data_IF_963623518945
#
_entry.id   IF_963623518945
#
_cell.length_a   1.000
_cell.length_b   1.000
_cell.length_c   1.000
_cell.angle_alpha   90.00
_cell.angle_beta   90.00
_cell.angle_gamma   90.00
#
_symmetry.space_group_name_H-M   'P 1'
#
loop_
_entity.id
_entity.type
_entity.pdbx_description
1 polymer ?
#
# COMPACT_ATOMS: atom_id res chain seq x y z
N UNK A 1 31.10 -38.39 -0.60
CA UNK A 1 30.81 -37.47 -1.68
C UNK A 1 28.91 -37.27 -1.81
N UNK A 2 28.76 -36.15 -1.17
CA UNK A 2 27.71 -35.22 -1.47
C UNK A 2 27.86 -33.63 -1.20
N UNK A 3 27.47 -33.25 -1.99
CA UNK A 3 27.52 -31.38 -1.78
C UNK A 3 26.03 -31.38 -2.33
N UNK A 4 24.80 -31.24 -1.47
CA UNK A 4 23.79 -30.10 -1.96
C UNK A 4 24.14 -29.22 -2.37
N UNK A 5 23.67 -28.72 -3.29
CA UNK A 5 24.30 -27.35 -3.91
C UNK A 5 22.82 -26.61 -3.52
N UNK A 6 22.69 -25.68 -2.52
CA UNK A 6 21.68 -24.51 -2.34
C UNK A 6 21.44 -23.77 -3.59
N UNK A 7 20.16 -24.00 -3.56
CA UNK A 7 19.51 -22.98 -5.11
C UNK A 7 18.85 -21.66 -4.35
N UNK A 8 19.52 -20.64 -4.48
CA UNK A 8 18.93 -19.53 -4.14
C UNK A 8 17.20 -18.97 -4.87
N UNK A 9 16.15 -18.92 -4.27
CA UNK A 9 15.14 -18.14 -4.79
C UNK A 9 15.18 -16.28 -4.82
N UNK A 10 14.90 -16.20 -6.03
CA UNK A 10 14.27 -14.77 -6.22
C UNK A 10 14.64 -13.96 -7.47
N UNK A 11 13.79 -13.40 -8.35
CA UNK A 11 13.53 -12.41 -8.61
C UNK A 11 12.08 -12.10 -9.76
N UNK A 12 10.95 -11.78 -9.54
CA UNK A 12 10.15 -11.55 -10.63
C UNK A 12 10.23 -9.70 -10.44
N UNK A 13 10.74 -9.68 -11.88
CA UNK A 13 10.08 -8.02 -12.27
C UNK A 13 8.95 -8.28 -13.32
N UNK A 14 8.52 -7.18 -13.26
CA UNK A 14 7.19 -6.72 -14.33
C UNK A 14 7.94 -5.25 -14.74
N UNK A 15 8.17 -6.05 -16.41
CA UNK A 15 7.13 -5.80 -17.28
C UNK A 15 7.82 -6.86 -18.78
N UNK A 16 8.11 -7.79 -18.96
CA UNK A 16 8.84 -8.31 -19.71
C UNK A 16 7.92 -8.70 -21.22
N UNK A 17 7.04 -7.85 -21.37
CA UNK A 17 6.45 -8.55 -22.92
C UNK A 17 7.24 -7.43 -23.92
N UNK A 18 7.31 -6.38 -24.00
CA UNK A 18 7.52 -5.29 -24.88
C UNK A 18 9.50 -5.25 -24.59
N UNK A 19 9.68 -5.81 -23.58
CA UNK A 19 10.72 -6.32 -23.52
C UNK A 19 11.72 -7.17 -23.81
N UNK A 20 10.83 -8.52 -23.83
CA UNK A 20 11.23 -9.45 -24.93
C UNK A 20 10.96 -9.64 -26.32
N UNK A 21 9.99 -8.59 -27.18
CA UNK A 21 10.01 -8.58 -28.52
C UNK A 21 11.22 -7.74 -28.84
N UNK A 22 11.42 -7.00 -28.03
CA UNK A 22 12.82 -5.63 -28.55
C UNK A 22 14.21 -6.98 -28.50
N UNK A 23 14.38 -7.65 -27.54
CA UNK A 23 15.18 -8.58 -27.04
C UNK A 23 15.47 -9.84 -28.39
N UNK A 24 14.27 -10.31 -28.74
CA UNK A 24 13.92 -11.60 -29.55
C UNK A 24 13.04 -11.43 -30.34
N UNK A 25 13.56 -10.70 -31.57
CA UNK A 25 11.89 -10.39 -33.05
C UNK A 25 11.99 -11.35 -33.46
N UNK A 26 12.41 -12.44 -33.69
CA UNK A 26 12.08 -13.47 -34.81
C UNK A 26 11.76 -14.91 -34.01
N UNK A 27 11.63 -14.93 -32.10
CA UNK A 27 11.18 -16.23 -32.13
C UNK A 27 9.43 -16.55 -31.56
N UNK A 28 8.75 -15.94 -32.90
CA UNK A 28 7.18 -16.58 -32.33
C UNK A 28 6.96 -16.90 -33.86
N UNK A 29 7.63 -17.04 -34.54
CA UNK A 29 7.40 -17.88 -36.00
C UNK A 29 7.45 -19.25 -36.05
N UNK A 30 8.35 -19.72 -35.06
CA UNK A 30 8.23 -20.90 -34.97
C UNK A 30 8.00 -22.16 -34.14
N UNK A 31 6.58 -22.38 -33.93
CA UNK A 31 6.08 -23.46 -33.79
C UNK A 31 5.61 -24.32 -34.42
N UNK A 32 6.21 -25.11 -35.07
CA UNK A 32 5.87 -26.49 -35.35
C UNK A 32 7.12 -27.42 -35.06
N UNK A 33 6.38 -28.79 -34.57
CA UNK A 33 7.44 -29.75 -34.38
C UNK A 33 7.55 -30.13 -32.68
N UNK A 34 7.02 -31.14 -32.64
CA UNK A 34 7.66 -31.67 -31.28
C UNK A 34 9.08 -31.79 -31.24
N UNK A 35 9.79 -30.88 -30.02
CA UNK A 35 10.98 -31.47 -29.34
C UNK A 35 11.31 -29.72 -28.50
N UNK A 36 11.56 -30.40 -27.18
CA UNK A 36 12.47 -29.57 -26.10
C UNK A 36 13.09 -28.96 -26.33
N UNK A 37 13.91 -28.80 -27.24
CA UNK A 37 15.12 -28.56 -27.64
C UNK A 37 15.69 -27.41 -29.06
N UNK A 38 15.94 -26.63 -28.54
CA UNK A 38 16.94 -25.42 -29.70
C UNK A 38 17.69 -25.97 -30.43
N UNK A 39 18.31 -25.85 -31.52
CA UNK A 39 19.59 -26.14 -32.55
C UNK A 39 21.15 -26.20 -31.49
N UNK A 40 21.18 -25.23 -30.09
CA UNK A 40 22.03 -24.86 -29.31
C UNK A 40 22.33 -25.22 -28.10
N UNK A 41 20.79 -26.47 -28.04
CA UNK A 41 21.29 -27.43 -26.15
C UNK A 41 20.93 -27.05 -25.31
N UNK A 42 20.70 -25.46 -25.18
CA UNK A 42 20.37 -24.55 -23.94
C UNK A 42 19.03 -24.54 -23.73
N UNK A 43 18.36 -24.84 -22.63
CA UNK A 43 17.16 -25.12 -21.72
C UNK A 43 16.94 -23.77 -21.93
N UNK A 44 15.50 -23.48 -22.48
CA UNK A 44 15.38 -22.33 -22.33
C UNK A 44 14.31 -22.36 -21.44
N UNK A 45 14.49 -20.67 -20.88
CA UNK A 45 13.51 -20.43 -19.55
C UNK A 45 12.12 -21.06 -19.98
N UNK A 46 11.41 -21.35 -19.24
CA UNK A 46 10.19 -21.51 -19.70
C UNK A 46 9.38 -20.58 -18.74
N UNK A 47 9.44 -19.32 -19.16
CA UNK A 47 8.40 -18.25 -18.35
C UNK A 47 7.26 -18.99 -18.13
N UNK A 48 6.63 -19.48 -17.22
CA UNK A 48 4.87 -19.63 -17.13
C UNK A 48 4.77 -18.32 -16.42
N UNK A 49 3.84 -18.08 -17.44
CA UNK A 49 3.48 -16.26 -17.12
C UNK A 49 2.59 -16.73 -16.00
N UNK A 50 2.83 -16.14 -14.98
CA UNK A 50 2.02 -16.00 -13.52
C UNK A 50 1.02 -15.34 -14.57
N UNK A 51 0.07 -15.73 -15.10
CA UNK A 51 -1.09 -14.74 -15.81
C UNK A 51 -2.32 -14.48 -15.43
N UNK A 52 -2.43 -14.64 -13.87
CA UNK A 52 -3.51 -14.39 -12.68
C UNK A 52 -3.69 -12.83 -13.01
N UNK A 53 -2.37 -12.08 -12.89
CA UNK A 53 -2.30 -10.95 -12.97
C UNK A 53 -3.11 -9.67 -14.31
N UNK A 54 -2.89 -10.54 -14.93
CA UNK A 54 -3.12 -10.09 -16.61
C UNK A 54 -4.79 -10.33 -17.29
N UNK A 55 -5.44 -10.88 -15.63
CA UNK A 55 -6.79 -11.61 -15.87
C UNK A 55 -7.95 -11.48 -14.95
N UNK A 56 -7.05 -10.84 -14.23
CA UNK A 56 -8.21 -10.07 -12.87
C UNK A 56 -7.85 -8.92 -12.28
N UNK A 57 -8.99 -8.09 -12.46
CA UNK A 57 -9.20 -6.63 -12.42
C UNK A 57 -8.37 -6.57 -11.43
N UNK A 58 -8.10 -4.97 -11.15
CA UNK A 58 -7.36 -4.33 -10.06
C UNK A 58 -8.29 -4.01 -8.73
N UNK A 59 -7.98 -5.25 -7.51
CA UNK A 59 -8.95 -4.65 -6.25
C UNK A 59 -8.52 -3.56 -5.38
N UNK A 60 -7.33 -2.74 -6.24
CA UNK A 60 -6.71 -1.97 -5.20
C UNK A 60 -8.04 -0.41 -5.55
N UNK A 61 -8.22 -0.21 -6.63
CA UNK A 61 -9.32 0.74 -7.00
C UNK A 61 -10.49 0.77 -5.69
N UNK A 62 -11.06 -0.51 -5.50
CA UNK A 62 -12.44 -0.71 -4.37
C UNK A 62 -11.88 -0.20 -3.17
N UNK A 63 -10.43 -0.70 -2.99
CA UNK A 63 -10.14 -0.69 -1.86
C UNK A 63 -9.69 0.62 -0.74
N UNK A 64 -8.85 1.16 -1.92
CA UNK A 64 -8.40 2.80 -1.96
C UNK A 64 -9.85 3.71 -2.23
N UNK A 65 -11.01 3.54 -2.79
CA UNK A 65 -12.49 3.97 -2.56
C UNK A 65 -12.78 4.00 -1.39
N UNK A 66 -12.90 2.60 -0.81
CA UNK A 66 -13.76 2.56 0.38
C UNK A 66 -12.66 3.31 1.60
N UNK A 67 -11.25 3.11 1.52
CA UNK A 67 -10.71 3.99 2.58
C UNK A 67 -10.53 5.52 1.92
N UNK A 68 -10.81 6.24 1.27
CA UNK A 68 -10.79 7.66 1.29
C UNK A 68 -12.44 7.82 1.22
N UNK A 69 -13.17 6.91 0.86
CA UNK A 69 -15.12 7.21 1.66
C UNK A 69 -14.93 7.42 3.01
N UNK A 70 -14.60 6.33 3.40
CA UNK A 70 -14.55 6.71 5.25
C UNK A 70 -13.36 7.54 5.70
N UNK A 71 -12.38 7.69 5.18
CA UNK A 71 -11.69 8.67 5.69
C UNK A 71 -12.11 10.20 5.64
N UNK A 72 -12.95 10.68 4.63
CA UNK A 72 -13.37 12.10 4.11
C UNK A 72 -14.43 11.99 4.86
N UNK A 73 -15.27 10.98 4.65
CA UNK A 73 -16.40 11.76 6.11
C UNK A 73 -16.13 11.60 6.96
N UNK A 74 -15.22 10.83 7.75
CA UNK A 74 -14.57 10.48 9.15
C UNK A 74 -14.10 11.99 9.16
N UNK A 75 -13.56 12.78 8.37
CA UNK A 75 -12.94 14.28 8.03
C UNK A 75 -13.88 15.19 8.27
N UNK A 76 -15.11 15.11 7.53
CA UNK A 76 -15.80 16.11 7.83
C UNK A 76 -16.55 16.17 9.31
N UNK A 77 -16.30 15.26 10.14
CA UNK A 77 -17.26 15.19 11.74
C UNK A 77 -15.83 15.69 12.29
N UNK A 78 -14.59 15.01 11.96
CA UNK A 78 -13.38 15.80 13.10
C UNK A 78 -13.43 17.35 12.61
N UNK A 79 -13.76 18.00 11.42
CA UNK A 79 -13.70 19.26 11.29
C UNK A 79 -15.18 20.52 11.85
N UNK A 80 -15.82 19.10 12.19
CA UNK A 80 -17.24 19.91 12.39
C UNK A 80 -18.04 20.62 11.83
N UNK A 81 -17.73 19.96 10.55
CA UNK A 81 -18.54 21.00 9.22
C UNK A 81 -19.95 20.22 9.30
N UNK A 82 -20.58 21.60 9.17
CA UNK A 82 -22.36 21.25 9.21
C UNK A 82 -22.45 20.72 10.83
N UNK A 83 -21.72 21.58 11.35
CA UNK A 83 -21.75 20.85 13.50
C UNK A 83 -22.50 19.48 13.33
N UNK A 84 -21.49 18.87 12.39
CA UNK A 84 -21.25 17.55 12.92
C UNK A 84 -20.56 16.87 14.07
N UNK A 85 -20.84 17.05 15.15
CA UNK A 85 -19.99 16.30 16.44
C UNK A 85 -19.97 14.59 16.51
N UNK A 86 -21.20 14.25 16.03
CA UNK A 86 -21.45 12.29 16.56
C UNK A 86 -21.26 12.02 15.30
N UNK A 87 -19.81 10.98 15.44
CA UNK A 87 -19.80 10.09 14.59
C UNK A 87 -20.17 8.58 13.83
N UNK A 88 -21.76 8.38 15.23
CA UNK A 88 -22.04 7.08 14.43
C UNK A 88 -22.64 6.71 13.36
N UNK A 89 -23.29 7.75 12.56
CA UNK A 89 -23.30 7.72 11.42
C UNK A 89 -22.66 6.71 10.68
N UNK A 90 -21.48 7.05 10.67
CA UNK A 90 -20.29 6.91 9.75
C UNK A 90 -19.60 5.11 10.70
N UNK A 91 -20.42 4.55 11.41
CA UNK A 91 -20.10 3.08 12.06
C UNK A 91 -20.61 2.16 10.89
N UNK A 92 -21.62 2.51 9.79
CA UNK A 92 -21.92 1.72 8.91
C UNK A 92 -20.50 1.45 8.00
N UNK A 93 -20.10 3.00 7.28
CA UNK A 93 -18.67 3.30 6.76
C UNK A 93 -17.78 2.13 7.35
N UNK A 94 -17.67 2.65 8.80
CA UNK A 94 -16.78 1.36 9.65
C UNK A 94 -16.49 0.13 9.44
N UNK A 95 -17.89 -0.42 9.60
CA UNK A 95 -17.63 -1.83 8.89
C UNK A 95 -17.95 -2.88 7.00
N UNK A 96 -18.79 -1.67 6.95
CA UNK A 96 -19.05 -2.50 5.87
C UNK A 96 -18.31 -1.82 4.39
N UNK A 97 -17.96 -0.48 4.45
CA UNK A 97 -16.77 -0.25 3.27
C UNK A 97 -15.53 -0.64 4.18
N UNK A 98 -15.29 0.11 4.73
CA UNK A 98 -13.56 -0.24 5.29
C UNK A 98 -13.46 -1.22 5.83
N UNK A 99 -13.97 -1.78 7.08
CA UNK A 99 -14.09 -3.27 7.61
C UNK A 99 -13.82 -4.08 6.20
N UNK A 100 -15.30 -4.72 6.08
CA UNK A 100 -15.54 -5.63 5.54
C UNK A 100 -15.03 -5.76 3.95
N UNK A 101 -15.20 -4.47 3.00
CA UNK A 101 -15.13 -3.98 2.03
C UNK A 101 -13.24 -3.90 1.02
N UNK A 102 -12.76 -3.36 2.30
CA UNK A 102 -11.02 -3.08 2.20
C UNK A 102 -10.33 -4.84 2.66
N UNK A 103 -10.74 -5.00 3.09
CA UNK A 103 -10.27 -6.38 4.09
C UNK A 103 -10.54 -7.52 2.54
N UNK A 104 -11.82 -7.40 2.40
CA UNK A 104 -11.76 -8.61 1.11
C UNK A 104 -10.87 -8.23 0.01
N UNK A 105 -10.78 -7.14 -0.11
CA UNK A 105 -10.25 -6.29 -1.71
C UNK A 105 -8.61 -6.48 -1.30
N UNK A 106 -8.75 -6.56 0.03
CA UNK A 106 -6.80 -6.89 0.41
C UNK A 106 -6.44 -8.54 0.48
N UNK A 107 -7.97 -9.26 0.38
CA UNK A 107 -6.87 -10.69 0.05
C UNK A 107 -6.81 -11.05 -1.32
N UNK A 108 -7.09 -10.30 -2.12
CA UNK A 108 -7.13 -10.55 -3.83
C UNK A 108 -5.62 -9.32 -4.27
N UNK A 109 -5.36 -8.73 -3.17
CA UNK A 109 -3.88 -8.19 -3.48
C UNK A 109 -3.09 -9.12 -3.11
N UNK A 110 -2.84 -10.10 -2.45
CA UNK A 110 -2.43 -11.40 -2.27
C UNK A 110 -2.37 -12.05 -2.44
N UNK A 111 -3.29 -12.44 -3.40
CA UNK A 111 -3.49 -13.07 -4.61
C UNK A 111 -2.81 -12.94 -5.75
N UNK A 112 -2.45 -11.50 -5.99
CA UNK A 112 -1.79 -10.96 -7.18
C UNK A 112 0.07 -11.08 -6.78
N UNK A 113 0.04 -11.30 -5.54
CA UNK A 113 0.98 -11.26 -5.29
C UNK A 113 1.89 -9.46 -4.65
N UNK A 114 0.72 -8.80 -3.87
CA UNK A 114 1.30 -7.17 -3.95
C UNK A 114 1.17 -7.53 -2.44
N UNK A 115 2.39 -7.83 -1.78
CA UNK A 115 2.44 -7.91 -0.67
C UNK A 115 2.33 -6.44 0.62
N UNK A 116 2.72 -5.14 -0.08
CA UNK A 116 2.73 -4.16 0.42
C UNK A 116 1.06 -3.20 0.42
N UNK A 117 0.18 -3.83 -0.74
CA UNK A 117 -0.95 -3.23 -0.66
C UNK A 117 -1.72 -4.60 0.28
N UNK A 118 -1.70 -5.47 0.14
CA UNK A 118 -1.84 -6.81 1.09
C UNK A 118 -2.13 -5.97 2.53
N UNK A 119 -0.83 -5.93 2.89
CA UNK A 119 -1.01 -5.31 4.55
C UNK A 119 -0.89 -4.20 4.41
N UNK A 120 -1.54 -3.14 3.77
CA UNK A 120 -1.36 -1.36 3.89
C UNK A 120 -2.88 -1.71 4.16
N UNK A 121 -3.60 -2.46 3.41
CA UNK A 121 -5.12 -2.34 3.34
C UNK A 121 -5.41 -3.26 4.20
N UNK A 122 -5.12 -4.50 4.45
CA UNK A 122 -5.55 -5.31 5.53
C UNK A 122 -6.04 -4.58 6.82
N UNK A 123 -4.74 -3.46 7.00
CA UNK A 123 -4.42 -2.58 8.20
C UNK A 123 -5.24 -1.54 8.32
N UNK A 124 -5.56 -1.14 7.86
CA UNK A 124 -6.67 0.15 7.72
C UNK A 124 -7.71 -0.39 7.39
N UNK A 125 -8.04 -1.64 7.40
CA UNK A 125 -9.44 -2.33 7.04
C UNK A 125 -10.14 -2.63 9.04
N UNK A 126 -8.86 -3.21 9.52
CA UNK A 126 -8.84 -3.79 10.64
C UNK A 126 -8.72 -2.55 11.47
N UNK A 127 -8.53 -1.29 11.57
CA UNK A 127 -8.10 -0.47 12.07
C UNK A 127 -9.82 0.78 12.09
N UNK A 128 -10.42 0.55 10.48
CA UNK A 128 -11.88 0.56 11.03
C UNK A 128 -12.72 0.11 11.25
N UNK A 129 -12.54 -1.00 11.41
CA UNK A 129 -13.75 -2.15 11.90
C UNK A 129 -13.39 -2.17 13.08
N UNK A 130 -12.24 -2.11 14.16
CA UNK A 130 -11.89 -1.48 15.03
C UNK A 130 -12.28 -0.36 15.93
N UNK A 131 -12.11 0.26 15.52
CA UNK A 131 -12.64 2.11 16.00
C UNK A 131 -14.42 1.51 15.62
N UNK A 132 -14.91 1.22 14.51
CA UNK A 132 -16.14 0.95 14.60
C UNK A 132 -17.10 0.35 15.58
N UNK A 133 -16.42 -1.15 16.00
CA UNK A 133 -15.88 -1.91 17.54
C UNK A 133 -16.33 -1.03 18.70
N UNK A 134 -15.39 -0.16 18.59
CA UNK A 134 -15.67 0.71 19.77
C UNK A 134 -16.57 1.92 20.17
N UNK A 135 -16.99 2.37 18.94
CA UNK A 135 -17.61 3.36 19.04
C UNK A 135 -19.56 2.68 19.32
N UNK A 136 -19.42 1.51 18.84
CA UNK A 136 -20.65 0.88 18.80
C UNK A 136 -21.37 0.28 19.77
N UNK A 137 -22.39 0.99 20.57
CA UNK A 137 -22.69 0.23 22.02
C UNK A 137 -22.45 -1.09 22.41
N UNK A 138 -23.38 -1.87 21.04
CA UNK A 138 -22.70 -3.35 21.42
C UNK A 138 -21.88 -4.13 22.06
N UNK A 139 -20.78 -3.60 21.41
CA UNK A 139 -20.06 -4.45 22.22
C UNK A 139 -19.17 -3.78 23.36
N UNK A 140 -19.90 -2.98 23.81
CA UNK A 140 -19.96 -2.34 25.29
C UNK A 140 -18.64 -1.40 25.81
N UNK A 141 -17.79 -1.27 24.54
CA UNK A 141 -16.46 -0.71 25.24
C UNK A 141 -16.27 0.58 26.16
N UNK A 142 -17.31 1.43 25.25
CA UNK A 142 -17.17 2.85 26.19
C UNK A 142 -18.20 2.82 27.48
N UNK A 143 -19.13 1.70 27.50
CA UNK A 143 -20.10 1.33 28.65
C UNK A 143 -19.07 0.85 29.94
N UNK A 144 -17.87 0.19 29.25
CA UNK A 144 -16.41 -0.47 30.71
C UNK A 144 -16.03 0.87 31.59
N UNK A 145 -15.76 1.52 30.72
CA UNK A 145 -15.63 3.26 31.17
C UNK A 145 -16.02 3.59 32.51
N UNK A 146 -17.54 3.39 31.98
CA UNK A 146 -18.55 4.16 33.47
C UNK A 146 -18.60 5.77 33.05
N UNK A 147 -18.33 6.55 34.20
CA UNK A 147 -17.87 8.19 33.99
C UNK A 147 -16.23 8.50 33.84
N UNK A 148 -15.25 7.39 33.70
CA UNK A 148 -14.63 7.80 33.58
C UNK A 148 -13.87 7.89 32.44
N UNK A 149 -14.41 9.26 32.36
CA UNK A 149 -13.80 9.72 31.06
C UNK A 149 -12.34 10.07 30.06
N UNK A 150 -11.45 10.64 31.46
CA UNK A 150 -10.20 10.75 31.01
C UNK A 150 -9.42 8.88 30.41
N UNK A 151 -9.63 7.88 31.65
CA UNK A 151 -8.72 6.89 31.24
C UNK A 151 -9.68 5.84 30.09
N UNK A 152 -10.71 6.14 29.31
CA UNK A 152 -11.20 5.84 28.30
C UNK A 152 -10.81 7.18 27.00
N UNK A 153 -10.74 8.21 27.52
CA UNK A 153 -9.68 9.25 26.13
C UNK A 153 -8.00 8.74 25.88
N UNK A 154 -7.15 8.29 27.52
CA UNK A 154 -5.95 7.91 27.29
C UNK A 154 -5.83 6.63 26.63
N UNK A 155 -6.74 5.54 26.77
CA UNK A 155 -6.97 4.69 26.03
C UNK A 155 -6.82 4.63 24.68
N UNK A 156 -7.83 5.12 23.73
CA UNK A 156 -8.26 5.92 22.64
C UNK A 156 -7.01 6.55 21.91
N UNK A 157 -6.97 7.50 22.76
CA UNK A 157 -5.26 7.93 22.77
C UNK A 157 -3.94 7.38 22.24
N UNK A 158 -3.40 6.03 22.82
CA UNK A 158 -2.70 5.08 22.75
C UNK A 158 -3.17 4.16 21.78
N UNK A 159 -4.78 3.56 21.39
CA UNK A 159 -4.85 3.21 20.52
C UNK A 159 -4.80 3.59 19.44
N UNK A 160 -4.96 5.11 18.89
CA UNK A 160 -4.81 5.47 17.68
C UNK A 160 -3.46 6.01 17.69
N UNK A 161 -2.07 5.93 18.65
CA UNK A 161 -0.69 6.20 18.94
C UNK A 161 -0.15 5.09 17.73
N UNK A 162 -0.29 3.67 18.25
CA UNK A 162 -0.13 2.50 17.96
C UNK A 162 -0.28 2.22 16.62
N UNK A 163 -1.46 2.57 15.91
CA UNK A 163 -1.77 2.70 14.93
C UNK A 163 -1.04 3.77 13.88
N UNK A 164 -0.81 4.96 14.02
CA UNK A 164 0.11 5.79 13.68
C UNK A 164 1.89 5.21 13.81
N UNK A 165 2.34 4.44 14.31
CA UNK A 165 3.94 4.00 14.80
C UNK A 165 3.57 2.56 13.74
N UNK A 166 2.46 2.13 13.03
CA UNK A 166 2.40 1.36 11.77
C UNK A 166 2.33 2.09 11.10
N UNK A 167 1.62 2.64 10.48
CA UNK A 167 1.44 4.14 9.60
C UNK A 167 3.04 4.81 9.19
N UNK A 168 3.90 5.00 9.85
CA UNK A 168 5.25 5.23 9.84
C UNK A 168 6.08 3.86 9.01
N UNK A 169 6.05 2.72 9.04
CA UNK A 169 6.38 1.76 8.50
C UNK A 169 6.11 1.83 6.90
N UNK A 170 4.20 1.91 6.77
CA UNK A 170 3.57 2.03 5.55
C UNK A 170 4.52 3.42 4.92
N UNK A 171 4.64 4.35 5.84
CA UNK A 171 4.63 5.65 5.01
C UNK A 171 6.26 5.26 4.74
N UNK A 172 7.31 4.62 5.18
CA UNK A 172 8.71 4.53 4.52
C UNK A 172 8.39 3.44 3.10
N UNK A 173 7.70 2.48 3.57
CA UNK A 173 7.55 1.52 2.85
C UNK A 173 6.95 1.84 1.61
N UNK A 174 6.19 3.21 0.88
CA UNK A 174 5.73 3.70 0.03
C UNK A 174 6.65 5.06 -0.37
N UNK A 175 7.74 5.07 0.30
CA UNK A 175 8.94 5.92 -0.50
C UNK A 175 9.47 5.72 -2.48
N UNK A 176 9.57 4.17 -2.35
CA UNK A 176 10.14 3.77 -3.73
C UNK A 176 8.55 3.83 -4.60
N UNK A 177 7.38 4.02 -4.15
CA UNK A 177 6.29 3.37 -4.76
C UNK A 177 5.70 4.95 -6.10
N UNK A 178 5.09 5.51 -5.05
CA UNK A 178 5.01 6.65 -6.13
C UNK A 178 4.60 8.03 -4.91
N UNK A 179 4.99 9.09 -5.65
CA UNK A 179 4.56 10.38 -5.16
C UNK A 179 2.92 10.59 -4.34
N UNK A 180 2.11 10.17 -5.26
CA UNK A 180 0.70 9.83 -4.34
C UNK A 180 0.65 9.53 -3.14
N UNK A 181 0.93 8.10 -3.28
CA UNK A 181 1.37 6.84 -2.23
C UNK A 181 1.53 7.78 -0.55
N UNK A 182 3.35 8.12 -1.04
CA UNK A 182 3.55 8.88 0.05
C UNK A 182 3.12 10.07 0.50
N UNK A 183 2.44 10.66 -0.40
CA UNK A 183 1.89 11.99 -0.17
C UNK A 183 0.67 10.88 1.18
N UNK A 184 -0.40 10.32 0.63
CA UNK A 184 -1.13 9.70 1.66
C UNK A 184 -0.99 9.05 2.66
N UNK A 185 0.34 8.38 2.75
CA UNK A 185 0.52 7.59 4.22
C UNK A 185 0.80 8.98 4.80
N UNK A 186 1.51 9.86 4.07
CA UNK A 186 2.32 11.23 5.02
C UNK A 186 0.81 12.32 5.52
N UNK A 187 0.32 11.93 5.12
CA UNK A 187 -0.96 12.88 5.74
C UNK A 187 -1.73 11.90 6.55
N UNK A 188 -2.07 10.87 6.57
CA UNK A 188 -2.22 10.00 7.85
C UNK A 188 -1.41 9.81 9.06
N UNK A 189 -0.06 10.13 8.32
CA UNK A 189 0.60 9.78 9.74
C UNK A 189 0.16 10.99 10.19
N UNK A 190 0.53 12.31 9.77
CA UNK A 190 -0.18 13.55 10.76
C UNK A 190 -1.71 13.50 11.19
N UNK A 191 -2.22 13.14 10.54
CA UNK A 191 -3.94 13.15 10.80
C UNK A 191 -3.92 11.85 12.27
N UNK A 192 -3.19 10.84 12.59
CA UNK A 192 -3.22 9.72 13.54
C UNK A 192 -2.59 10.69 15.01
N UNK A 193 -1.45 11.23 14.17
CA UNK A 193 -0.98 11.50 15.43
C UNK A 193 -1.29 12.73 16.11
N UNK A 194 -2.31 13.71 15.23
CA UNK A 194 -2.91 14.96 15.73
C UNK A 194 -4.08 14.06 16.68
N UNK A 195 -5.11 13.62 16.12
CA UNK A 195 -5.83 12.23 16.51
C UNK A 195 -5.70 11.84 18.25
N UNK A 196 -4.79 11.45 17.80
CA UNK A 196 -3.78 10.58 19.27
C UNK A 196 -3.94 11.80 20.45
N UNK A 197 -2.98 13.08 20.00
CA UNK A 197 -2.62 13.94 20.54
C UNK A 197 -4.07 14.43 21.12
N UNK A 198 -4.96 14.87 20.21
CA UNK A 198 -6.54 15.37 20.58
C UNK A 198 -6.94 14.53 22.11
N UNK A 199 -6.77 13.30 21.74
CA UNK A 199 -7.58 12.14 22.86
C UNK A 199 -6.57 12.37 24.45
N UNK A 200 -5.32 12.54 24.22
CA UNK A 200 -4.74 12.75 25.39
C UNK A 200 -4.96 14.41 26.24
N UNK A 201 -4.89 15.41 24.69
CA UNK A 201 -5.19 16.31 25.33
C UNK A 201 -6.74 16.62 26.30
N UNK A 202 -8.03 15.86 25.77
CA UNK A 202 -9.15 15.68 26.15
C UNK A 202 -9.00 14.96 27.44
N UNK A 203 -8.06 14.19 27.79
CA UNK A 203 -7.34 13.22 29.49
C UNK A 203 -7.19 14.02 30.24
N UNK A 204 -6.48 15.44 29.90
CA UNK A 204 -5.91 16.14 29.98
C UNK A 204 -7.07 17.63 31.11
N UNK A 205 -8.33 17.12 30.27
CA UNK A 205 -9.44 18.80 30.62
C UNK A 205 -8.69 19.85 29.89
N UNK A 206 -8.28 19.66 28.66
CA UNK A 206 -7.55 20.83 27.36
C UNK A 206 -8.80 20.72 26.47
N UNK A 207 -9.94 20.56 26.66
CA UNK A 207 -10.84 20.98 25.61
C UNK A 207 -10.91 21.70 24.34
N UNK A 208 -10.63 23.04 24.52
CA UNK A 208 -10.48 23.82 23.34
C UNK A 208 -9.40 23.15 22.12
N UNK A 209 -8.13 22.66 23.07
CA UNK A 209 -6.94 22.68 22.14
C UNK A 209 -7.14 21.07 21.59
N UNK A 210 -7.75 19.93 22.24
CA UNK A 210 -8.42 18.95 21.71
C UNK A 210 -8.87 19.42 20.70
N UNK A 211 -10.10 19.83 20.44
CA UNK A 211 -10.89 20.20 19.18
C UNK A 211 -10.31 20.76 18.50
N UNK A 212 -9.32 21.86 19.05
CA UNK A 212 -8.35 22.53 17.59
C UNK A 212 -7.31 21.28 17.25
N UNK A 213 -7.03 20.10 18.28
CA UNK A 213 -6.11 19.23 17.49
C UNK A 213 -6.79 18.71 16.66
N UNK A 214 -8.48 17.66 16.93
CA UNK A 214 -9.01 17.06 15.72
C UNK A 214 -9.22 17.71 14.83
N UNK A 215 -9.73 19.06 14.99
CA UNK A 215 -9.85 19.95 13.62
C UNK A 215 -8.94 20.00 12.60
N UNK A 216 -7.48 20.18 12.54
CA UNK A 216 -6.37 19.89 12.54
C UNK A 216 -6.00 18.42 11.74
N UNK A 217 -6.28 17.51 12.60
CA UNK A 217 -6.31 16.53 12.38
C UNK A 217 -7.26 16.21 11.13
N UNK A 218 -8.47 16.30 10.85
CA UNK A 218 -9.70 16.27 9.90
C UNK A 218 -9.01 16.78 9.18
N UNK A 219 -8.49 17.98 8.74
CA UNK A 219 -8.27 18.85 7.52
C UNK A 219 -7.11 17.84 6.72
N UNK A 220 -5.62 17.22 7.50
CA UNK A 220 -4.90 15.81 6.70
C UNK A 220 -5.54 14.54 6.79
N UNK A 221 -6.57 14.29 7.41
CA UNK A 221 -7.14 13.41 6.75
C UNK A 221 -7.89 13.50 5.64
N UNK A 222 -8.58 14.70 5.09
CA UNK A 222 -9.11 14.82 4.65
C UNK A 222 -8.51 15.27 3.35
N UNK A 223 -7.32 15.52 2.90
CA UNK A 223 -6.19 15.68 1.84
C UNK A 223 -5.70 14.59 1.56
N UNK A 224 -5.53 13.44 2.40
CA UNK A 224 -5.06 12.12 2.08
C UNK A 224 -6.60 11.31 1.85
N UNK A 225 -7.69 11.61 2.18
CA UNK A 225 -8.99 11.06 1.51
C UNK A 225 -8.89 11.25 0.11
N UNK A 226 -8.58 13.03 -0.41
CA UNK A 226 -8.34 13.44 -1.56
C UNK A 226 -7.68 12.74 -2.74
N UNK A 227 -6.33 12.76 -2.42
CA UNK A 227 -5.02 11.84 -2.82
C UNK A 227 -5.86 10.27 -2.80
N UNK A 228 -6.59 9.90 -2.07
CA UNK A 228 -7.44 8.57 -2.17
C UNK A 228 -7.88 8.25 -3.34
N UNK A 229 -8.88 9.33 -3.85
CA UNK A 229 -9.55 9.68 -4.97
C UNK A 229 -9.17 9.87 -6.34
N UNK A 230 -7.76 10.57 -5.90
CA UNK A 230 -7.25 10.78 -6.89
C UNK A 230 -6.70 9.41 -7.67
N UNK A 231 -6.19 8.95 -6.78
CA UNK A 231 -5.51 7.44 -7.23
C UNK A 231 -7.07 6.39 -7.73
N UNK A 232 -8.15 6.75 -6.79
CA UNK A 232 -9.14 5.62 -7.91
C UNK A 232 -9.57 5.97 -9.19
N UNK A 233 -9.44 7.35 -9.62
CA UNK A 233 -9.51 8.01 -10.82
C UNK A 233 -8.45 7.68 -11.74
N UNK A 234 -7.25 7.36 -11.27
CA UNK A 234 -6.05 6.76 -12.09
C UNK A 234 -6.53 5.23 -12.52
N UNK A 235 -6.82 4.94 -11.61
CA UNK A 235 -6.90 3.42 -11.35
C UNK A 235 -8.22 3.16 -12.57
N UNK A 236 -9.18 3.85 -12.09
CA UNK A 236 -10.02 3.45 -12.78
C UNK A 236 -10.09 4.19 -14.63
N UNK A 237 -9.26 5.38 -14.97
CA UNK A 237 -9.20 6.03 -15.90
C UNK A 237 -8.89 4.81 -17.21
N UNK A 238 -7.08 4.54 -15.81
CA UNK A 238 -6.59 3.58 -16.81
C UNK A 238 -7.48 1.81 -17.55
N UNK A 239 -8.15 1.25 -16.71
CA UNK A 239 -9.12 0.19 -17.14
C UNK A 239 -9.86 0.86 -18.28
N UNK A 240 -10.87 1.97 -18.09
CA UNK A 240 -11.81 2.62 -19.03
C UNK A 240 -11.56 3.19 -19.84
N UNK A 241 -10.74 4.39 -19.63
CA UNK A 241 -10.41 5.23 -20.75
C UNK A 241 -9.58 5.49 -21.42
N UNK A 242 -8.50 4.62 -20.83
CA UNK A 242 -7.04 4.20 -21.48
C UNK A 242 -6.43 5.47 -20.76
N UNK A 243 -6.74 5.97 -20.29
CA UNK A 243 -5.90 7.13 -19.96
C UNK A 243 -5.39 7.46 -18.56
N UNK A 244 -4.00 7.53 -18.40
CA UNK A 244 -3.31 7.32 -16.97
C UNK A 244 -2.60 9.14 -16.16
N UNK A 245 -3.37 9.39 -15.27
CA UNK A 245 -3.15 10.36 -14.83
C UNK A 245 -1.54 10.08 -13.82
N UNK A 246 -0.61 11.68 -14.13
CA UNK A 246 0.56 11.40 -13.49
C UNK A 246 0.74 11.11 -12.13
N UNK A 247 1.47 9.85 -11.69
CA UNK A 247 1.45 9.77 -10.25
C UNK A 247 2.69 10.07 -9.65
N UNK A 248 3.65 10.58 -10.56
CA UNK A 248 5.20 10.70 -9.77
C UNK A 248 5.83 9.53 -9.41
N UNK A 249 5.87 8.92 -10.30
CA UNK A 249 7.22 7.41 -10.28
C UNK A 249 8.65 8.17 -9.54
N UNK A 250 8.48 7.32 -8.06
CA UNK A 250 9.68 7.92 -7.10
C UNK A 250 11.25 6.36 -7.38
N UNK A 251 10.18 5.47 -8.33
CA UNK A 251 11.24 4.68 -7.97
C UNK A 251 12.46 4.37 -8.32
N UNK A 252 12.46 5.36 -9.65
CA UNK A 252 13.95 6.13 -10.24
C UNK A 252 14.93 6.41 -8.80
N UNK A 253 14.61 7.06 -7.88
CA UNK A 253 15.62 7.41 -7.20
C UNK A 253 15.97 6.14 -6.00
N UNK A 254 15.05 5.26 -6.26
CA UNK A 254 15.35 4.05 -5.29
C UNK A 254 16.15 2.38 -5.93
N UNK A 255 16.09 3.34 -7.08
CA UNK A 255 17.03 2.05 -8.71
C UNK A 255 18.85 2.49 -8.05
N UNK A 256 19.01 1.65 -6.67
CA UNK A 256 20.31 1.97 -6.61
C UNK A 256 21.11 0.19 -5.79
N UNK A 257 21.86 -0.11 -6.43
CA UNK A 257 23.09 -1.42 -6.01
C UNK A 257 22.63 -2.67 -6.38
N UNK A 258 21.01 -3.11 -6.96
CA UNK A 258 21.22 -4.73 -7.44
C UNK A 258 20.76 -4.52 -9.11
N UNK A 259 21.45 -3.73 -9.87
CA UNK A 259 21.42 -4.02 -11.33
C UNK A 259 22.19 -5.21 -12.10
N UNK A 260 21.85 -6.03 -12.09
CA UNK A 260 22.72 -7.22 -12.46
C UNK A 260 23.28 -6.84 -13.70
N UNK A 261 23.11 -5.71 -14.84
CA UNK A 261 23.55 -4.96 -15.84
C UNK A 261 25.11 -4.09 -15.30
N UNK A 262 24.76 -3.00 -13.96
CA UNK A 262 26.34 -3.32 -12.83
C UNK A 262 27.48 -4.76 -12.76
N UNK A 263 26.82 -5.33 -12.25
CA UNK A 263 27.43 -6.69 -11.65
C UNK A 263 28.38 -7.59 -12.87
N UNK A 264 27.65 -7.15 -14.52
CA UNK A 264 28.42 -7.89 -15.26
C UNK A 264 29.20 -7.14 -16.00
N UNK A 265 29.12 -5.97 -16.09
CA UNK A 265 29.61 -4.98 -16.57
C UNK A 265 31.43 -4.80 -15.64
N UNK A 266 31.14 -4.98 -14.44
CA UNK A 266 32.40 -5.12 -13.08
C UNK A 266 32.87 -6.45 -13.32
N UNK A 267 32.18 -7.71 -14.07
CA UNK A 267 32.78 -9.13 -14.11
C UNK A 267 33.66 -9.03 -15.75
N UNK A 268 33.00 -8.27 -16.48
CA UNK A 268 33.39 -8.06 -17.83
C UNK A 268 34.90 -7.55 -17.91
N UNK A 269 35.10 -6.22 -17.02
CA UNK A 269 36.08 -5.54 -16.55
C UNK A 269 37.11 -6.05 -16.20
N UNK A 270 36.57 -6.68 -14.76
CA UNK A 270 37.49 -7.46 -14.27
C UNK A 270 38.35 -8.51 -15.07
N UNK A 271 37.72 -8.94 -15.68
CA UNK A 271 38.08 -9.93 -17.05
C UNK A 271 39.20 -9.57 -17.83
N UNK A 272 39.29 -8.14 -18.35
CA UNK A 272 40.08 -7.68 -19.47
C UNK A 272 41.26 -7.00 -18.96
N UNK A 273 41.12 -7.42 -17.43
CA UNK A 273 42.64 -6.79 -16.92
C UNK A 273 43.72 -7.98 -16.69
N UNK A 274 43.30 -9.15 -17.10
CA UNK A 274 43.92 -10.20 -16.52
C UNK A 274 44.87 -11.31 -17.85
N UNK A 275 44.93 -10.50 -18.88
CA UNK A 275 45.50 -10.48 -20.23
C UNK A 275 46.67 -9.58 -20.54
N UNK A 276 47.16 -8.52 -19.55
CA UNK A 276 48.41 -7.67 -20.38
C UNK A 276 49.22 -8.01 -19.17
N UNK A 277 50.49 -9.16 -19.49
CA UNK A 277 52.00 -9.14 -18.87
C UNK A 277 52.14 -10.54 -18.88
N UNK A 278 52.67 -11.10 -20.11
CA UNK A 278 53.89 -12.18 -19.95
C UNK A 278 53.94 -12.39 -21.52
N UNK A 279 54.16 -11.47 -21.96
CA UNK A 279 55.50 -11.79 -22.99
C UNK A 279 56.76 -10.87 -23.40
#
# INVERSE_FOLDING_TARGET
MASEGSVPRHIVRQSTLEEASRAYPTSILDSTGNGILTPNGKPYPFFVPCTVKSTLGSPTALAIGAFSTTLTTLSFALMEWRGLSTTNVFIGNFFFVAGIGMVISAQWELILGNSFGYTALSAFGFFYGGFGAILTPFFGVTAAYGNDTAEYNNALGFFVLMWTVLNTFFLIGSLPINLVYIGIFFFVELAFGLVSASYFARADGLTDTATALAKAAGAFAFMAGLLGYYTVAHLMCQTACQFSFPMGDTSRFFVGKNDPAKGVQEIESAKGLGTKGDE
#
